data_IF_691114607029
#
_entry.id   IF_691114607029
#
_cell.length_a   1.000
_cell.length_b   1.000
_cell.length_c   1.000
_cell.angle_alpha   90.00
_cell.angle_beta   90.00
_cell.angle_gamma   90.00
#
_symmetry.space_group_name_H-M   'P 1'
#
loop_
_entity.id
_entity.type
_entity.pdbx_description
1 polymer ?
#
# COMPACT_ATOMS: atom_id res chain seq x y z
N UNK A 1 1.47 -4.97 28.18
CA UNK A 1 0.55 -5.61 27.46
C UNK A 1 -0.36 -5.62 26.15
N UNK A 2 0.80 -4.09 25.02
CA UNK A 2 0.38 -4.62 24.25
C UNK A 2 1.37 -4.53 22.68
N UNK A 3 2.23 -5.46 23.36
CA UNK A 3 3.23 -6.29 22.16
C UNK A 3 2.60 -6.55 20.80
N UNK A 4 1.72 -7.60 21.18
CA UNK A 4 0.85 -8.31 19.56
C UNK A 4 0.18 -6.97 19.00
N UNK A 5 -0.14 -5.87 19.84
CA UNK A 5 -0.87 -4.82 19.09
C UNK A 5 0.43 -3.84 18.16
N UNK A 6 1.52 -4.35 18.68
CA UNK A 6 2.48 -3.01 17.81
C UNK A 6 3.12 -3.95 16.41
N UNK A 7 3.21 -5.07 17.07
CA UNK A 7 3.70 -6.42 15.83
C UNK A 7 2.55 -6.58 14.93
N UNK A 8 1.28 -6.91 15.25
CA UNK A 8 0.67 -6.65 13.69
C UNK A 8 0.19 -5.16 13.43
N UNK A 9 0.69 -4.25 13.80
CA UNK A 9 0.47 -2.98 13.45
C UNK A 9 2.23 -3.01 11.97
N UNK A 10 3.19 -3.16 12.58
CA UNK A 10 4.36 -3.46 12.02
C UNK A 10 3.95 -4.61 10.32
N UNK A 11 3.18 -5.17 10.50
CA UNK A 11 2.71 -6.64 10.08
C UNK A 11 1.52 -5.72 9.02
N UNK A 12 1.10 -4.77 9.39
CA UNK A 12 0.47 -3.54 8.38
C UNK A 12 0.97 -2.96 7.76
N UNK A 13 1.97 -2.63 8.30
CA UNK A 13 2.31 -1.13 7.40
C UNK A 13 3.47 -2.33 6.21
N UNK A 14 3.78 -2.96 6.70
CA UNK A 14 4.48 -4.32 5.48
C UNK A 14 3.56 -4.91 4.61
N UNK A 15 1.85 -5.06 4.65
CA UNK A 15 0.99 -5.52 3.84
C UNK A 15 0.84 -3.86 2.70
N UNK A 16 0.49 -3.04 3.70
CA UNK A 16 0.67 -1.37 3.27
C UNK A 16 1.66 -1.27 1.94
N UNK A 17 3.00 -1.67 2.29
CA UNK A 17 3.68 -1.82 1.28
C UNK A 17 3.62 -2.96 0.40
N UNK A 18 3.67 -3.74 0.64
CA UNK A 18 3.12 -4.74 -0.36
C UNK A 18 1.90 -4.73 -1.45
N UNK A 19 0.58 -3.91 -1.16
CA UNK A 19 -0.25 -3.57 -1.67
C UNK A 19 0.09 -2.22 -1.93
N UNK A 20 0.77 -1.31 -2.10
CA UNK A 20 1.45 0.23 -3.27
C UNK A 20 2.44 -0.63 -4.20
N UNK A 21 3.30 -2.05 -3.88
CA UNK A 21 4.46 -1.55 -5.08
C UNK A 21 4.17 -3.42 -5.45
N UNK A 22 3.37 -3.92 -5.47
CA UNK A 22 3.27 -5.20 -5.83
C UNK A 22 2.75 -4.79 -7.47
N UNK A 23 2.08 -4.13 -7.92
CA UNK A 23 1.21 -3.94 -9.40
C UNK A 23 2.19 -3.70 -10.15
N UNK A 24 3.53 -2.62 -9.70
CA UNK A 24 4.16 -2.33 -10.28
C UNK A 24 5.29 -3.10 -10.97
N UNK A 25 5.62 -4.01 -10.09
CA UNK A 25 6.44 -5.35 -10.15
C UNK A 25 5.56 -6.22 -11.33
N UNK A 26 4.26 -5.90 -11.04
CA UNK A 26 3.51 -7.10 -12.53
C UNK A 26 3.16 -6.02 -13.59
N UNK A 27 3.90 -4.68 -13.79
CA UNK A 27 3.11 -3.88 -15.16
C UNK A 27 3.92 -4.43 -16.42
N UNK A 28 5.13 -4.88 -16.34
CA UNK A 28 5.51 -5.55 -17.66
C UNK A 28 4.71 -6.83 -17.86
N UNK A 29 4.30 -7.68 -16.84
CA UNK A 29 3.29 -8.87 -16.88
C UNK A 29 2.12 -8.61 -17.67
N UNK A 30 1.64 -7.58 -16.88
CA UNK A 30 0.05 -7.24 -17.33
C UNK A 30 -0.02 -6.65 -18.73
N UNK A 31 1.09 -5.77 -19.25
CA UNK A 31 1.28 -5.64 -20.72
C UNK A 31 1.08 -6.64 -21.72
N UNK A 32 2.28 -7.70 -21.36
CA UNK A 32 2.80 -8.63 -22.16
C UNK A 32 1.16 -9.85 -22.40
N UNK A 33 0.71 -9.80 -20.92
CA UNK A 33 -0.59 -10.86 -21.06
C UNK A 33 -1.18 -10.51 -21.65
N UNK A 34 -1.97 -8.74 -21.11
CA UNK A 34 -3.52 -8.60 -21.01
C UNK A 34 -3.37 -7.27 -22.53
N UNK A 35 -2.48 -6.98 -23.19
CA UNK A 35 -2.21 -5.93 -24.05
C UNK A 35 -2.28 -4.85 -23.72
N UNK A 36 -2.41 -4.54 -22.41
CA UNK A 36 -2.35 -2.84 -21.92
C UNK A 36 -1.05 -1.88 -22.13
N UNK A 37 -1.60 -1.10 -22.68
CA UNK A 37 -0.46 0.03 -22.87
C UNK A 37 -0.11 1.04 -21.64
N UNK A 38 1.68 1.47 -22.12
CA UNK A 38 1.72 2.21 -20.99
C UNK A 38 1.12 3.49 -19.93
N UNK A 39 0.04 3.57 -21.03
CA UNK A 39 -0.75 4.80 -20.13
C UNK A 39 -2.12 4.09 -19.46
N UNK A 40 -2.20 2.55 -19.77
CA UNK A 40 -3.30 2.14 -19.12
C UNK A 40 -2.33 1.50 -17.38
N UNK A 41 -1.03 1.55 -17.62
CA UNK A 41 -0.62 0.65 -15.95
C UNK A 41 -0.45 2.16 -15.66
N UNK A 42 -0.05 3.50 -16.36
CA UNK A 42 -0.02 4.76 -15.45
C UNK A 42 -1.36 4.98 -14.67
N UNK A 43 -2.33 4.90 -15.61
CA UNK A 43 -3.37 5.06 -14.88
C UNK A 43 -3.81 4.40 -13.61
N UNK A 44 -3.46 2.88 -13.83
CA UNK A 44 -3.44 2.33 -12.30
C UNK A 44 -2.62 2.75 -11.49
N UNK A 45 -1.18 3.46 -11.36
CA UNK A 45 -0.71 4.11 -10.21
C UNK A 45 -1.35 4.69 -9.88
N UNK A 46 -1.64 6.30 -10.89
CA UNK A 46 -2.81 6.99 -10.24
C UNK A 46 -4.19 6.66 -9.38
N UNK A 47 -4.58 5.74 -10.27
CA UNK A 47 -5.81 4.87 -9.21
C UNK A 47 -5.87 4.69 -7.94
N UNK A 48 -4.94 3.99 -7.97
CA UNK A 48 -3.86 3.43 -6.60
C UNK A 48 -3.39 4.66 -5.54
N UNK A 49 -2.92 5.75 -5.59
CA UNK A 49 -2.98 6.82 -4.56
C UNK A 49 -3.84 7.33 -4.73
N UNK A 50 -4.48 8.03 -5.63
CA UNK A 50 -5.93 9.12 -5.66
C UNK A 50 -6.34 8.33 -4.80
N UNK A 51 -7.41 6.91 -4.97
CA UNK A 51 -8.25 6.24 -3.95
C UNK A 51 -7.75 6.30 -2.06
N UNK A 52 -6.17 6.16 -2.13
CA UNK A 52 -5.62 6.12 -0.81
C UNK A 52 -5.84 7.38 -0.21
N UNK A 53 -5.62 8.56 -0.97
CA UNK A 53 -6.05 9.97 -0.37
C UNK A 53 -7.37 10.34 -0.29
N UNK A 54 -8.14 10.31 -1.15
CA UNK A 54 -10.14 9.81 -1.09
C UNK A 54 -10.24 9.21 0.81
N UNK A 55 -9.75 7.83 0.47
CA UNK A 55 -9.62 6.78 1.96
C UNK A 55 -9.63 7.70 2.96
N UNK A 56 -8.30 8.07 2.71
CA UNK A 56 -7.48 8.59 4.45
C UNK A 56 -8.43 9.40 5.03
N UNK A 57 -8.52 10.91 4.15
CA UNK A 57 -9.76 12.28 4.30
C UNK A 57 -11.07 11.14 5.04
N UNK A 58 -11.76 10.39 4.15
CA UNK A 58 -12.81 10.11 3.89
C UNK A 58 -13.47 9.54 5.53
N UNK A 59 -12.53 8.53 5.80
CA UNK A 59 -12.60 7.77 6.95
C UNK A 59 -11.65 8.80 8.35
N UNK A 60 -10.92 9.28 7.94
CA UNK A 60 -10.61 10.06 9.39
C UNK A 60 -11.48 10.36 10.33
N UNK A 61 -12.48 11.01 9.89
CA UNK A 61 -13.65 11.53 10.63
C UNK A 61 -14.61 10.16 11.25
N UNK A 62 -15.20 9.34 10.57
CA UNK A 62 -15.59 8.29 10.85
C UNK A 62 -15.01 6.89 11.95
N UNK A 63 -13.58 7.10 11.53
CA UNK A 63 -12.41 6.44 12.43
C UNK A 63 -12.86 6.86 13.99
N UNK A 64 -12.50 8.51 14.25
CA UNK A 64 -12.58 8.94 15.59
C UNK A 64 -13.79 8.83 16.30
N UNK A 65 -14.84 8.39 14.96
CA UNK A 65 -16.02 8.23 16.46
C UNK A 65 -16.24 6.98 16.69
N UNK A 66 -16.04 6.10 15.65
CA UNK A 66 -16.12 4.51 16.35
C UNK A 66 -14.81 3.28 16.28
N UNK A 67 -14.18 4.17 16.84
CA UNK A 67 -12.66 3.86 17.15
C UNK A 67 -12.18 2.60 15.81
N UNK A 68 -10.76 2.64 15.84
CA UNK A 68 -9.90 2.15 15.25
C UNK A 68 -10.13 0.50 14.84
N UNK A 69 -11.16 -0.21 15.56
CA UNK A 69 -10.88 -1.54 15.21
C UNK A 69 -11.93 -1.98 13.57
N UNK A 70 -12.53 -1.65 13.74
CA UNK A 70 -13.95 -2.03 12.26
C UNK A 70 -13.23 -1.66 11.42
N UNK A 71 -12.57 -0.31 11.58
CA UNK A 71 -11.81 0.34 10.26
C UNK A 71 -10.13 0.09 9.93
N UNK A 72 -9.49 -0.40 10.80
CA UNK A 72 -8.05 -1.53 10.44
C UNK A 72 -8.53 -3.21 10.15
N UNK A 73 -9.70 -3.56 10.92
CA UNK A 73 -9.71 -4.62 10.23
C UNK A 73 -10.52 -4.52 8.45
N UNK A 74 -11.69 -3.74 8.12
CA UNK A 74 -11.76 -3.28 6.91
C UNK A 74 -10.32 -3.31 6.15
N UNK A 75 -9.80 -2.50 6.34
CA UNK A 75 -8.48 -2.54 5.62
C UNK A 75 -7.81 -3.77 5.45
N UNK A 76 -7.84 -4.61 6.09
CA UNK A 76 -7.03 -5.94 5.74
C UNK A 76 -7.63 -7.12 4.91
N UNK A 77 -8.83 -6.37 5.36
CA UNK A 77 -10.33 -7.32 4.06
C UNK A 77 -10.06 -6.63 2.98
N UNK A 78 -10.04 -5.32 2.49
CA UNK A 78 -9.90 -4.66 1.28
C UNK A 78 -8.48 -4.94 0.71
N UNK A 79 -7.79 -5.18 1.40
CA UNK A 79 -6.32 -5.73 0.43
C UNK A 79 -6.44 -7.01 0.22
N UNK A 80 -6.67 -7.62 1.08
CA UNK A 80 -7.09 -9.31 0.57
C UNK A 80 -7.80 -9.51 -0.41
N UNK A 81 -8.91 -9.12 -0.19
CA UNK A 81 -9.98 -8.87 -1.54
C UNK A 81 -9.39 -8.75 -2.58
N UNK A 82 -9.16 -7.34 -2.66
CA UNK A 82 -8.38 -6.72 -3.57
C UNK A 82 -7.44 -7.60 -4.59
N UNK A 83 -6.83 -7.97 -3.66
CA UNK A 83 -5.42 -9.38 -4.69
C UNK A 83 -6.51 -9.81 -4.96
N UNK A 84 -7.78 -10.91 -4.37
CA UNK A 84 -7.73 -11.68 -4.80
C UNK A 84 -8.76 -11.70 -6.49
N UNK A 85 -9.30 -10.35 -6.65
CA UNK A 85 -9.64 -9.66 -7.65
C UNK A 85 -8.84 -9.09 -8.82
N UNK A 86 -7.19 -8.80 -8.68
CA UNK A 86 -6.05 -8.86 -9.45
C UNK A 86 -6.04 -10.34 -9.98
N UNK A 87 -5.70 -11.15 -8.77
CA UNK A 87 -5.45 -12.40 -8.94
C UNK A 87 -6.01 -13.07 -10.47
N UNK A 88 -7.52 -13.08 -10.33
CA UNK A 88 -8.57 -13.87 -10.60
C UNK A 88 -9.12 -12.07 -11.66
N UNK A 89 -8.53 -11.27 -12.56
CA UNK A 89 -8.93 -10.21 -13.13
C UNK A 89 -9.11 -11.20 -14.50
N UNK A 90 -8.64 -11.88 -15.03
CA UNK A 90 -9.16 -12.61 -16.82
C UNK A 90 -10.22 -13.63 -16.37
N UNK A 91 -10.51 -14.29 -15.22
CA UNK A 91 -11.54 -15.27 -15.30
C UNK A 91 -12.85 -14.15 -14.71
N UNK A 92 -12.44 -13.18 -14.28
CA UNK A 92 -13.69 -12.26 -13.71
C UNK A 92 -14.32 -11.83 -14.93
N UNK A 93 -13.01 -10.68 -15.51
CA UNK A 93 -13.36 -9.99 -16.62
C UNK A 93 -12.55 -10.20 -18.23
N UNK A 94 -13.44 -11.31 -18.29
CA UNK A 94 -12.88 -11.93 -19.68
C UNK A 94 -12.84 -11.04 -20.67
N UNK A 95 -14.11 -10.49 -20.77
CA UNK A 95 -13.96 -9.34 -21.61
C UNK A 95 -13.22 -8.39 -21.74
N UNK A 96 -12.85 -7.76 -20.43
CA UNK A 96 -11.74 -6.49 -20.72
C UNK A 96 -10.92 -6.33 -19.49
N UNK A 97 -10.18 -7.46 -19.00
CA UNK A 97 -9.45 -7.96 -18.12
C UNK A 97 -8.60 -6.47 -17.40
N UNK A 98 -8.30 -5.62 -17.97
CA UNK A 98 -8.22 -4.23 -17.71
C UNK A 98 -9.19 -3.21 -16.56
N UNK A 99 -10.24 -3.72 -16.77
CA UNK A 99 -11.48 -3.47 -15.74
C UNK A 99 -10.93 -4.02 -14.42
N UNK A 100 -10.83 -5.06 -14.64
CA UNK A 100 -10.95 -5.91 -13.39
C UNK A 100 -9.74 -5.47 -13.19
N UNK A 101 -8.81 -5.27 -13.28
CA UNK A 101 -7.24 -4.37 -12.30
C UNK A 101 -7.70 -3.23 -11.96
N UNK A 102 -8.12 -2.06 -12.65
CA UNK A 102 -9.16 -1.19 -12.23
C UNK A 102 -9.57 -1.64 -10.80
N UNK A 103 -10.51 -2.41 -10.88
CA UNK A 103 -11.75 -2.42 -9.93
C UNK A 103 -10.52 -3.09 -8.51
N UNK A 104 -9.60 -4.65 -8.74
CA UNK A 104 -8.90 -4.84 -7.89
C UNK A 104 -7.94 -3.70 -6.90
N UNK A 105 -7.36 -2.87 -7.97
CA UNK A 105 -6.58 -1.38 -7.67
C UNK A 105 -7.65 -0.38 -6.34
N UNK A 106 -8.81 -0.11 -6.89
CA UNK A 106 -9.67 0.41 -5.81
C UNK A 106 -9.72 -0.20 -4.58
N UNK A 107 -10.15 -1.31 -4.95
CA UNK A 107 -10.31 -2.22 -3.46
C UNK A 107 -9.19 -2.18 -2.70
N UNK A 108 -8.04 -2.65 -2.95
CA UNK A 108 -6.54 -2.85 -1.84
C UNK A 108 -6.28 -1.63 -1.75
N UNK A 109 -6.60 -0.28 -2.70
CA UNK A 109 -6.02 1.21 -1.99
C UNK A 109 -6.93 1.88 -1.34
N UNK A 110 -8.26 0.91 -0.92
CA UNK A 110 -9.17 1.31 0.27
C UNK A 110 -8.16 0.88 1.45
N UNK A 111 -8.24 -0.71 0.99
CA UNK A 111 -7.36 -1.30 2.26
C UNK A 111 -5.80 -0.18 2.67
N UNK A 112 -5.06 0.21 1.70
CA UNK A 112 -3.82 0.91 1.90
C UNK A 112 -4.00 1.96 2.80
N UNK A 113 -5.16 3.06 2.03
CA UNK A 113 -5.27 4.15 2.51
C UNK A 113 -6.09 4.28 4.00
N UNK A 114 -6.81 3.37 4.40
CA UNK A 114 -6.80 2.77 5.93
C UNK A 114 -5.94 2.32 6.54
N UNK A 115 -5.08 2.31 6.20
CA UNK A 115 -3.45 1.25 6.62
C UNK A 115 -2.71 3.03 7.39
N UNK A 116 -2.87 3.78 5.94
CA UNK A 116 -1.85 4.98 6.56
C UNK A 116 -2.63 5.75 7.31
N UNK A 117 -3.74 6.29 7.44
CA UNK A 117 -4.37 6.77 8.89
C UNK A 117 -4.21 5.83 9.98
N UNK A 118 -4.40 4.61 9.96
CA UNK A 118 -4.49 3.77 11.42
C UNK A 118 -3.96 3.37 11.88
N UNK A 119 -3.07 3.15 11.41
CA UNK A 119 -1.39 2.32 11.74
C UNK A 119 -0.55 3.65 12.70
N UNK A 120 -0.57 4.30 12.45
CA UNK A 120 0.00 5.53 12.83
C UNK A 120 -0.62 5.80 14.74
N UNK A 121 -2.27 6.01 14.67
CA UNK A 121 -2.92 5.76 15.55
C UNK A 121 -2.83 5.40 16.37
N UNK A 122 -3.25 3.92 16.17
CA UNK A 122 -2.90 2.89 17.02
C UNK A 122 -1.53 2.68 17.75
N UNK A 123 -0.79 3.38 17.03
CA UNK A 123 0.63 2.73 18.08
C UNK A 123 1.06 4.25 18.97
N UNK A 124 0.38 5.33 18.22
CA UNK A 124 0.41 6.26 19.38
C UNK A 124 -0.42 6.36 20.19
N UNK A 125 -1.76 5.58 20.25
CA UNK A 125 -2.55 5.32 21.71
C UNK A 125 -2.49 4.68 22.67
N UNK A 126 -0.97 4.03 22.46
CA UNK A 126 0.05 3.13 23.05
C UNK A 126 0.89 3.63 24.64
N UNK A 127 0.02 3.45 25.87
CA UNK A 127 0.79 4.15 26.65
C UNK A 127 2.29 3.52 27.47
N UNK A 128 2.81 4.85 27.73
CA UNK A 128 4.05 4.31 27.93
C UNK A 128 5.61 4.64 27.08
N UNK A 129 6.82 4.80 27.60
CA UNK A 129 7.67 5.11 26.66
C UNK A 129 7.69 4.09 25.56
N UNK A 130 7.50 3.09 25.06
CA UNK A 130 7.95 2.56 24.03
C UNK A 130 7.42 3.04 22.55
N UNK A 131 6.25 3.82 22.84
CA UNK A 131 5.21 4.58 22.07
C UNK A 131 6.76 5.33 20.86
N UNK A 132 7.69 5.79 21.03
CA UNK A 132 8.09 6.64 20.23
C UNK A 132 9.23 5.50 19.46
N UNK A 133 9.77 4.85 20.41
CA UNK A 133 10.77 3.64 19.36
C UNK A 133 9.85 2.88 18.21
N UNK A 134 8.46 2.53 18.76
CA UNK A 134 7.64 1.66 18.15
C UNK A 134 6.90 3.03 17.11
N UNK A 135 7.07 4.14 16.57
CA UNK A 135 6.66 4.84 15.87
C UNK A 135 7.66 4.99 14.75
N UNK A 136 9.32 5.55 15.49
CA UNK A 136 10.23 5.36 14.09
C UNK A 136 10.25 3.61 13.83
N UNK A 137 10.21 2.52 14.62
CA UNK A 137 10.86 0.92 13.96
C UNK A 137 8.80 1.12 12.68
N UNK A 138 7.99 1.64 12.98
CA UNK A 138 6.40 1.46 11.90
C UNK A 138 7.02 1.97 10.73
N UNK A 139 7.53 3.26 11.02
CA UNK A 139 8.10 4.14 9.31
C UNK A 139 8.92 3.21 8.48
N UNK A 140 10.05 2.57 9.40
CA UNK A 140 11.14 1.79 8.92
C UNK A 140 10.36 0.66 8.44
N UNK A 141 9.62 -0.10 8.76
CA UNK A 141 8.80 -1.41 8.39
C UNK A 141 8.29 -1.08 6.51
N UNK A 142 7.95 0.19 6.26
CA UNK A 142 7.43 -0.04 4.98
C UNK A 142 8.77 0.59 4.36
N UNK A 143 9.89 0.46 4.15
CA UNK A 143 10.72 0.54 3.54
C UNK A 143 11.51 -1.03 3.04
N UNK A 144 11.41 -1.47 4.82
CA UNK A 144 11.66 -3.10 4.59
C UNK A 144 10.85 -3.61 3.89
N UNK A 145 9.54 -3.41 4.27
CA UNK A 145 8.16 -4.08 3.31
C UNK A 145 8.63 -4.07 1.94
N UNK A 146 8.77 -2.93 1.52
CA UNK A 146 9.25 -2.54 0.20
C UNK A 146 10.01 -3.63 -0.61
N UNK A 147 11.07 -3.55 -0.14
CA UNK A 147 12.53 -4.45 0.00
C UNK A 147 12.12 -5.62 -0.43
N UNK A 148 11.64 -6.23 0.86
CA UNK A 148 10.91 -7.88 0.75
C UNK A 148 9.68 -8.09 -0.36
N UNK A 149 9.05 -6.99 -0.49
CA UNK A 149 7.96 -7.18 -1.19
C UNK A 149 8.95 -7.67 -3.00
N UNK A 150 9.78 -6.91 -3.02
CA UNK A 150 10.22 -6.56 -4.51
C UNK A 150 11.31 -8.05 -4.54
N UNK A 151 12.08 -8.07 -3.36
CA UNK A 151 12.93 -9.26 -3.81
C UNK A 151 12.23 -10.39 -3.55
N UNK A 152 10.92 -11.07 -2.81
CA UNK A 152 10.21 -11.96 -2.38
C UNK A 152 9.35 -12.60 -3.85
N UNK A 153 9.22 -11.30 -4.40
CA UNK A 153 8.36 -11.57 -5.48
C UNK A 153 9.32 -11.18 -6.91
N UNK A 154 10.51 -11.05 -6.98
CA UNK A 154 11.29 -11.50 -7.86
C UNK A 154 11.74 -12.70 -8.16
N UNK A 155 11.84 -13.53 -6.81
CA UNK A 155 12.45 -14.89 -6.77
C UNK A 155 10.95 -15.81 -7.12
N UNK A 156 10.29 -15.24 -6.56
CA UNK A 156 8.90 -16.18 -6.89
C UNK A 156 8.52 -16.13 -8.06
N UNK A 157 8.52 -15.18 -9.53
CA UNK A 157 8.67 -14.80 -10.18
C UNK A 157 9.80 -15.82 -11.47
N UNK A 158 10.92 -15.73 -10.73
CA UNK A 158 12.19 -16.42 -11.10
C UNK A 158 11.68 -18.15 -11.24
N UNK A 159 11.34 -18.81 -10.23
CA UNK A 159 10.95 -20.05 -9.78
C UNK A 159 9.74 -20.32 -10.36
N UNK A 160 8.58 -19.62 -10.15
CA UNK A 160 6.94 -20.19 -10.58
C UNK A 160 6.70 -19.76 -12.11
N UNK A 161 7.81 -19.53 -12.68
CA UNK A 161 8.02 -17.90 -14.31
C UNK A 161 6.63 -17.26 -13.99
N UNK A 162 6.73 -16.10 -14.82
CA UNK A 162 6.12 -14.78 -14.88
C UNK A 162 4.30 -15.38 -15.35
N UNK A 163 3.75 -16.35 -15.92
CA UNK A 163 2.56 -16.80 -16.33
C UNK A 163 2.06 -17.23 -15.05
N UNK A 164 2.48 -17.10 -14.12
CA UNK A 164 1.98 -17.61 -12.63
C UNK A 164 1.91 -16.53 -11.47
N UNK A 165 2.08 -14.98 -12.54
CA UNK A 165 1.99 -14.23 -11.80
C UNK A 165 0.01 -14.70 -10.51
N UNK A 166 -0.42 -14.45 -11.07
CA UNK A 166 -1.66 -14.77 -10.12
C UNK A 166 -1.48 -15.90 -8.79
N UNK A 167 -0.64 -17.19 -8.95
CA UNK A 167 -0.40 -17.43 -7.29
C UNK A 167 0.46 -16.66 -6.87
N UNK A 168 1.50 -15.63 -7.42
CA UNK A 168 2.36 -14.88 -6.41
C UNK A 168 1.39 -14.32 -5.40
N UNK A 169 0.25 -13.23 -6.30
CA UNK A 169 -0.39 -12.43 -5.94
C UNK A 169 -1.46 -12.94 -4.34
N UNK A 170 -1.87 -14.38 -5.01
CA UNK A 170 -2.93 -15.11 -4.00
C UNK A 170 -1.51 -15.46 -2.82
N UNK A 171 -0.45 -16.00 -3.22
CA UNK A 171 0.71 -15.90 -1.84
C UNK A 171 1.13 -14.80 -0.85
N UNK A 172 1.05 -14.01 -1.41
CA UNK A 172 1.13 -12.13 -1.07
C UNK A 172 -0.57 -12.32 0.19
N UNK A 173 -1.45 -12.57 -0.76
CA UNK A 173 -2.51 -12.39 0.06
C UNK A 173 -3.32 -13.09 1.38
N UNK A 174 -2.39 -13.97 1.23
CA UNK A 174 -2.53 -14.70 2.80
C UNK A 174 -2.20 -14.07 4.14
N UNK A 175 -0.69 -12.81 4.06
CA UNK A 175 -0.62 -12.06 4.73
C UNK A 175 -1.44 -11.10 5.38
N UNK A 176 -2.41 -10.12 4.79
CA UNK A 176 -3.90 -9.46 5.19
C UNK A 176 -4.68 -10.52 5.85
N UNK A 177 -5.49 -11.52 5.29
CA UNK A 177 -6.12 -12.35 5.93
C UNK A 177 -5.76 -13.02 7.03
N UNK A 178 -4.10 -13.48 7.28
CA UNK A 178 -3.71 -13.65 8.68
C UNK A 178 -3.72 -12.40 9.45
N UNK A 179 -3.12 -11.10 9.11
CA UNK A 179 -3.59 -10.02 10.25
C UNK A 179 -5.01 -9.55 9.99
N UNK A 180 -5.96 -9.75 9.36
CA UNK A 180 -7.36 -9.30 10.01
C UNK A 180 -7.72 -10.22 11.17
N UNK A 181 -7.03 -11.46 11.10
CA UNK A 181 -7.82 -12.40 12.23
C UNK A 181 -7.07 -11.79 13.57
N UNK A 182 -5.65 -11.39 13.33
CA UNK A 182 -4.67 -10.85 14.58
C UNK A 182 -5.51 -9.64 15.01
N UNK A 183 -5.92 -8.58 14.27
CA UNK A 183 -6.64 -7.23 14.72
C UNK A 183 -7.91 -7.71 14.92
N UNK A 184 -8.96 -8.76 14.84
CA UNK A 184 -9.79 -8.99 15.67
C UNK A 184 -9.66 -9.19 17.07
N UNK A 185 -7.72 -9.57 17.55
CA UNK A 185 -7.90 -10.26 18.56
C UNK A 185 -7.12 -9.55 20.03
N UNK A 186 -6.34 -8.43 18.67
CA UNK A 186 -5.11 -7.66 19.40
C UNK A 186 -5.84 -7.04 20.62
N UNK A 187 -5.70 -6.43 21.82
CA UNK A 187 -5.86 -5.20 22.62
C UNK A 187 -5.45 -4.01 21.85
N UNK A 188 -6.63 -2.71 21.07
CA UNK A 188 -6.19 -1.76 21.57
C UNK A 188 -6.73 -0.35 22.20
N UNK A 189 -5.77 -0.21 22.51
CA UNK A 189 -5.59 1.49 23.87
C UNK A 189 -7.19 2.22 23.32
N UNK A 190 -7.30 2.89 24.39
CA UNK A 190 -8.76 3.83 24.06
C UNK A 190 -7.94 4.59 23.31
N UNK A 191 -8.77 5.45 21.79
CA UNK A 191 -7.63 6.44 21.62
C UNK A 191 -8.20 7.75 22.49
N UNK A 192 -7.18 8.59 22.55
CA UNK A 192 -7.45 9.92 23.50
C UNK A 192 -8.01 10.55 22.42
N UNK A 193 -9.31 10.93 22.88
CA UNK A 193 -9.95 12.09 22.89
C UNK A 193 -9.52 13.55 22.27
N UNK A 194 -9.94 14.06 21.09
CA UNK A 194 -8.79 15.26 20.66
C UNK A 194 -9.32 16.46 21.58
N UNK A 195 -9.04 16.80 22.36
CA UNK A 195 -8.69 18.57 22.53
C UNK A 195 -7.53 19.30 21.83
N UNK A 196 -8.04 20.26 21.26
CA UNK A 196 -7.04 20.87 20.43
C UNK A 196 -6.77 20.14 19.04
N UNK A 197 -7.44 20.52 17.85
CA UNK A 197 -7.38 19.74 16.72
C UNK A 197 -7.71 21.94 15.88
N UNK A 198 -6.87 21.70 14.95
CA UNK A 198 -6.67 23.19 13.97
C UNK A 198 -7.44 22.68 12.70
N UNK A 199 -8.72 24.08 12.67
CA UNK A 199 -9.78 23.72 11.67
C UNK A 199 -8.83 23.85 10.33
N UNK A 200 -9.39 22.53 9.78
CA UNK A 200 -8.88 22.52 8.15
C UNK A 200 -8.86 23.75 7.22
N UNK A 201 -9.63 24.64 7.57
CA UNK A 201 -10.24 25.90 6.81
C UNK A 201 -8.81 26.60 7.48
N UNK A 202 -8.23 26.82 8.19
CA UNK A 202 -7.25 28.02 8.34
C UNK A 202 -5.95 27.57 8.34
N UNK A 203 -5.72 25.87 8.20
CA UNK A 203 -4.95 25.33 7.65
C UNK A 203 -4.34 25.82 5.72
N UNK A 204 -5.36 25.52 5.56
CA UNK A 204 -5.79 25.82 3.62
C UNK A 204 -5.25 27.40 3.02
N UNK A 205 -6.28 28.05 4.10
CA UNK A 205 -6.13 29.52 3.70
C UNK A 205 -4.74 29.99 4.31
N UNK A 206 -3.65 29.40 4.69
CA UNK A 206 -2.73 29.98 5.03
C UNK A 206 -1.45 29.63 3.70
N UNK A 207 -0.98 31.07 2.86
CA UNK A 207 -0.33 30.74 1.59
C UNK A 207 1.32 29.56 1.86
N UNK A 208 1.52 30.09 3.08
CA UNK A 208 2.95 29.24 3.30
C UNK A 208 2.69 27.78 3.67
N UNK A 209 1.06 27.73 4.28
CA UNK A 209 1.02 26.09 4.13
C UNK A 209 0.57 25.33 2.82
N UNK A 210 0.22 26.15 1.93
CA UNK A 210 -0.21 25.86 0.48
C UNK A 210 0.81 26.05 -0.38
N UNK A 211 2.39 26.45 -0.13
CA UNK A 211 3.39 26.37 -0.66
C UNK A 211 3.93 25.03 -0.30
N UNK A 212 3.84 24.69 1.34
CA UNK A 212 4.70 23.66 1.81
C UNK A 212 4.12 22.47 1.08
N UNK A 213 2.52 22.05 0.74
CA UNK A 213 1.86 21.11 0.61
C UNK A 213 2.04 21.01 -1.24
N UNK A 214 2.79 22.08 -1.80
CA UNK A 214 3.18 21.58 -3.07
C UNK A 214 4.42 21.65 -3.13
N UNK A 215 5.71 21.42 -2.41
CA UNK A 215 6.34 21.03 -2.36
C UNK A 215 6.70 19.49 -1.64
N UNK A 216 5.93 19.10 -1.18
CA UNK A 216 5.49 18.08 -0.88
C UNK A 216 4.95 16.96 -1.66
N UNK A 217 4.13 17.60 -1.82
CA UNK A 217 3.08 16.68 -3.42
C UNK A 217 4.79 16.71 -4.66
N UNK A 218 4.92 17.82 -5.30
CA UNK A 218 6.23 18.15 -6.23
C UNK A 218 7.67 16.75 -5.92
N UNK A 219 7.77 16.73 -4.69
CA UNK A 219 8.95 16.19 -3.98
C UNK A 219 8.16 14.51 -4.14
N UNK A 220 7.19 14.21 -3.44
CA UNK A 220 6.82 12.85 -3.76
C UNK A 220 6.18 12.47 -5.14
N UNK A 221 5.37 13.04 -5.78
CA UNK A 221 5.52 12.76 -6.91
C UNK A 221 6.66 12.32 -7.84
N UNK A 222 8.18 12.95 -7.69
CA UNK A 222 9.52 12.54 -8.36
C UNK A 222 9.83 11.24 -7.67
N UNK A 223 9.46 11.05 -6.27
CA UNK A 223 9.96 10.01 -5.48
C UNK A 223 9.19 8.57 -6.16
N UNK A 224 7.66 8.85 -6.17
CA UNK A 224 6.67 7.46 -6.56
C UNK A 224 7.12 7.55 -7.70
N UNK A 225 7.10 8.20 -8.77
CA UNK A 225 7.36 8.23 -10.15
C UNK A 225 8.74 7.67 -10.57
N UNK A 226 10.12 7.81 -10.08
CA UNK A 226 10.61 6.81 -9.58
C UNK A 226 10.73 5.30 -9.27
N UNK A 227 10.45 5.03 -8.46
CA UNK A 227 9.90 3.41 -7.52
C UNK A 227 8.83 2.94 -8.37
N UNK A 228 8.07 3.94 -9.05
CA UNK A 228 6.61 3.12 -9.70
C UNK A 228 7.14 2.42 -11.26
N UNK A 229 8.21 3.15 -11.83
CA UNK A 229 8.65 2.95 -13.19
C UNK A 229 9.88 2.55 -13.59
N UNK A 230 11.09 2.38 -12.76
CA UNK A 230 12.22 2.14 -12.72
C UNK A 230 12.39 0.47 -12.84
N UNK A 231 11.39 -0.62 -12.63
CA UNK A 231 11.11 -1.86 -12.55
C UNK A 231 11.11 -2.34 -14.10
N UNK A 232 9.87 -1.21 -14.80
CA UNK A 232 9.24 -1.16 -16.45
C UNK A 232 10.18 -0.68 -16.89
N UNK A 233 10.45 0.20 -16.63
CA UNK A 233 12.03 1.48 -17.69
C UNK A 233 13.24 0.34 -17.92
N UNK A 234 13.90 -0.52 -17.30
CA UNK A 234 15.07 -1.02 -16.79
C UNK A 234 14.34 -2.50 -17.77
N UNK A 235 13.14 -2.77 -17.61
CA UNK A 235 12.71 -3.95 -18.11
C UNK A 235 12.58 -3.88 -19.91
N UNK A 236 11.69 -2.64 -19.80
CA UNK A 236 10.81 -2.63 -21.18
C UNK A 236 12.30 -1.55 -22.40
N UNK A 237 12.80 -1.19 -21.55
CA UNK A 237 13.50 -0.30 -22.53
C UNK A 237 15.52 -0.34 -22.09
N UNK A 238 15.68 -0.55 -21.26
CA UNK A 238 17.14 -0.92 -21.14
C UNK A 238 17.12 -2.64 -22.07
N UNK A 239 16.02 -3.41 -22.09
CA UNK A 239 16.35 -4.85 -22.15
C UNK A 239 16.89 -5.40 -21.08
N UNK A 240 17.33 -5.20 -20.21
CA UNK A 240 17.71 -5.98 -18.64
C UNK A 240 16.40 -6.95 -18.40
N UNK A 241 17.32 -8.36 -17.83
CA UNK A 241 16.12 -9.09 -16.93
C UNK A 241 15.77 -8.27 -16.23
N UNK A 242 14.75 -9.03 -15.40
CA UNK A 242 13.45 -8.89 -14.28
C UNK A 242 14.17 -8.56 -12.85
N UNK A 243 14.88 -9.54 -12.87
CA UNK A 243 16.18 -9.25 -11.52
C UNK A 243 16.91 -8.31 -11.50
N UNK A 244 17.01 -8.11 -12.52
CA UNK A 244 18.18 -6.44 -12.87
C UNK A 244 17.35 -5.35 -12.42
N UNK A 245 16.45 -5.36 -13.11
CA UNK A 245 15.36 -4.01 -13.36
C UNK A 245 15.13 -3.84 -11.56
N UNK A 246 14.23 -5.08 -10.61
CA UNK A 246 14.00 -5.11 -9.24
C UNK A 246 14.66 -4.36 -8.89
N UNK A 247 15.99 -5.70 -8.59
CA UNK A 247 16.89 -5.75 -7.58
C UNK A 247 17.84 -4.23 -7.72
N UNK A 248 18.45 -3.57 -8.81
CA UNK A 248 19.24 -2.96 -8.66
C UNK A 248 18.46 -1.51 -9.30
N UNK A 249 17.49 -1.85 -9.87
CA UNK A 249 16.46 -0.49 -9.73
C UNK A 249 15.86 -0.73 -8.56
N UNK A 250 14.80 -0.82 -8.13
CA UNK A 250 14.09 -0.52 -7.22
C UNK A 250 14.78 -0.68 -5.50
N UNK A 251 15.55 -1.42 -5.46
CA UNK A 251 15.83 -1.90 -3.95
C UNK A 251 17.07 -0.75 -3.78
N UNK A 252 17.54 -0.61 -4.82
CA UNK A 252 18.55 0.90 -4.76
C UNK A 252 17.92 2.17 -4.06
N UNK A 253 17.00 2.08 -4.70
CA UNK A 253 15.78 3.54 -4.31
C UNK A 253 15.56 3.25 -2.76
N UNK A 254 15.22 2.24 -2.52
CA UNK A 254 14.55 2.05 -1.02
C UNK A 254 15.43 1.92 -0.03
#
# INVERSE_FOLDING_TARGET
MYKKTISACYLGSFIMAVACNLSPLLYVTFMAEFGISFEQVGRLTLLNFFTQIITSLSFSKPTDQHGARPFVTLAHLMVFLGFLLMAFSRQLFAFNPYVGLMVATVVYSVGAGLFELLLNIIILSIPGDAKESATSLLHSFYAWGFIVTVVITTLLIKVLGRANWPAIVLIWSILPLFNFFNFMRVPLAPQVSEEKRTRLKELVSSRYFMLVILGIAVGGATEVSMSQWTSTFAESTLGLSKEVGDLVGLCLFA
#
